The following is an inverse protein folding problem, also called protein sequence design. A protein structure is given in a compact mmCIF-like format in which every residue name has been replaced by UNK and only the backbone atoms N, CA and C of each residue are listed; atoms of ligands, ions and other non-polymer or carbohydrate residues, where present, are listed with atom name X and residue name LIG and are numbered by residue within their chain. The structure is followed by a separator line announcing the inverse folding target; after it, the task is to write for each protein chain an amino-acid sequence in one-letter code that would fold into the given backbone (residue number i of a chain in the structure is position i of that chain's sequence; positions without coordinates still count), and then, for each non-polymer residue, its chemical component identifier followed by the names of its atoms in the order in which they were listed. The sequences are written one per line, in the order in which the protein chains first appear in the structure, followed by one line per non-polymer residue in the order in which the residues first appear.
data_IF_152340950474
#
_entry.id   IF_152340950474
#
_cell.length_a   1.000
_cell.length_b   1.000
_cell.length_c   1.000
_cell.angle_alpha   90.00
_cell.angle_beta   90.00
_cell.angle_gamma   90.00
#
_symmetry.space_group_name_H-M   'P 1'
#
loop_
_entity.id
_entity.type
_entity.pdbx_description
1 polymer ?
#
# COMPACT_ATOMS: atom_id res chain seq x y z
N UNK A 1 -15.16 -13.33 21.17
CA UNK A 1 -16.34 -13.82 19.79
C UNK A 1 -15.21 -14.80 18.79
N UNK A 2 -16.08 -15.62 18.82
CA UNK A 2 -15.69 -17.30 17.78
C UNK A 2 -15.16 -15.99 16.36
N UNK A 3 -14.53 -16.10 15.40
CA UNK A 3 -14.38 -15.88 14.04
C UNK A 3 -14.98 -16.75 13.42
N UNK A 4 -16.01 -16.42 12.37
CA UNK A 4 -16.62 -17.55 11.77
C UNK A 4 -15.97 -18.55 11.26
N UNK A 5 -16.05 -19.91 11.39
CA UNK A 5 -14.73 -21.03 10.68
C UNK A 5 -14.84 -20.00 9.25
N UNK A 6 -15.73 -19.83 8.56
CA UNK A 6 -15.16 -18.97 7.30
C UNK A 6 -14.45 -18.11 6.61
N UNK A 7 -14.38 -17.09 7.86
CA UNK A 7 -13.18 -16.07 7.76
C UNK A 7 -12.12 -16.61 7.93
N UNK A 8 -11.39 -17.83 9.31
CA UNK A 8 -10.45 -18.02 9.13
C UNK A 8 -9.85 -19.12 8.16
N UNK A 9 -10.96 -19.87 7.61
CA UNK A 9 -10.58 -20.48 6.86
C UNK A 9 -9.76 -20.24 5.26
N UNK A 10 -10.87 -18.68 5.03
CA UNK A 10 -10.02 -17.84 3.89
C UNK A 10 -8.69 -17.26 3.61
N UNK A 11 -8.22 -17.16 5.17
CA UNK A 11 -7.11 -16.16 5.45
C UNK A 11 -6.16 -17.31 5.39
N UNK A 12 -5.94 -18.73 5.99
CA UNK A 12 -5.21 -19.74 5.52
C UNK A 12 -4.88 -20.24 4.07
N UNK A 13 -6.17 -20.24 3.23
CA UNK A 13 -6.19 -20.37 2.09
C UNK A 13 -5.10 -19.17 0.87
N UNK A 14 -5.44 -18.03 1.50
CA UNK A 14 -4.31 -16.83 0.81
C UNK A 14 -2.82 -17.50 1.45
N UNK A 15 -2.16 -17.36 2.04
CA UNK A 15 -1.05 -17.75 2.71
C UNK A 15 -0.32 -19.23 2.23
N UNK A 16 -1.58 -19.79 2.09
CA UNK A 16 -1.07 -21.69 1.57
C UNK A 16 -1.23 -21.41 -0.33
N UNK A 17 -2.04 -20.19 -1.25
CA UNK A 17 -1.70 -20.41 -2.04
C UNK A 17 -0.73 -19.49 -2.71
N UNK A 18 -0.14 -18.22 -1.88
CA UNK A 18 1.10 -17.71 -1.77
C UNK A 18 2.16 -19.05 -1.90
N UNK A 19 2.26 -19.80 -0.61
CA UNK A 19 3.15 -20.93 -0.69
C UNK A 19 3.35 -21.66 -1.58
N UNK A 20 2.14 -21.95 -2.29
CA UNK A 20 2.01 -23.26 -3.14
C UNK A 20 2.55 -22.57 -4.70
N UNK A 21 2.14 -21.19 -4.91
CA UNK A 21 2.73 -20.50 -5.92
C UNK A 21 4.34 -20.32 -6.15
N UNK A 22 4.80 -19.89 -5.01
CA UNK A 22 6.46 -20.64 -4.48
C UNK A 22 6.55 -21.71 -4.82
N UNK A 23 5.84 -22.83 -4.30
CA UNK A 23 6.78 -24.40 -4.80
C UNK A 23 6.80 -24.37 -6.37
N UNK A 24 5.46 -24.20 -6.72
CA UNK A 24 5.44 -24.68 -8.55
C UNK A 24 6.09 -23.70 -9.47
N UNK A 25 6.96 -22.69 -8.44
CA UNK A 25 7.66 -21.65 -9.21
C UNK A 25 6.89 -20.88 -10.02
N UNK A 26 5.53 -20.72 -9.69
CA UNK A 26 4.76 -19.70 -10.45
C UNK A 26 5.28 -17.91 -10.65
N UNK A 27 6.14 -18.12 -11.76
CA UNK A 27 6.37 -16.27 -12.54
C UNK A 27 4.88 -15.18 -12.28
N UNK A 28 5.44 -14.53 -11.81
CA UNK A 28 4.41 -13.25 -11.61
C UNK A 28 4.92 -11.85 -12.44
N UNK A 29 5.90 -12.23 -13.16
CA UNK A 29 6.51 -11.14 -14.20
C UNK A 29 5.71 -11.29 -15.51
N UNK A 30 5.20 -10.39 -16.16
CA UNK A 30 4.24 -10.55 -17.45
C UNK A 30 4.81 -9.16 -17.89
N UNK A 31 4.18 -8.83 -19.36
CA UNK A 31 4.57 -7.49 -19.97
C UNK A 31 3.12 -6.67 -19.19
N UNK A 32 3.63 -5.58 -19.19
CA UNK A 32 2.99 -4.43 -18.72
C UNK A 32 1.88 -4.37 -19.41
N UNK A 33 0.67 -4.02 -18.42
CA UNK A 33 -0.58 -3.96 -19.15
C UNK A 33 -1.37 -2.28 -18.81
N UNK A 34 -0.69 -1.90 -18.18
CA UNK A 34 -1.09 -0.18 -17.10
C UNK A 34 -0.50 0.60 -18.20
N UNK A 35 0.41 0.73 -18.97
CA UNK A 35 0.31 1.32 -20.84
C UNK A 35 1.28 0.90 -21.69
N UNK A 36 1.42 1.50 -22.87
CA UNK A 36 2.04 1.37 -23.76
C UNK A 36 3.73 1.64 -23.35
N UNK A 37 4.01 0.17 -23.99
CA UNK A 37 5.64 0.06 -23.58
C UNK A 37 6.30 0.34 -24.94
N UNK A 38 5.91 0.51 -25.93
CA UNK A 38 6.86 0.43 -27.01
C UNK A 38 8.21 1.36 -27.25
N UNK A 39 7.80 2.64 -26.80
CA UNK A 39 9.07 3.05 -26.52
C UNK A 39 10.19 3.13 -25.19
N UNK A 40 9.69 2.28 -24.20
CA UNK A 40 10.83 1.09 -23.31
C UNK A 40 11.40 0.21 -23.88
N UNK A 41 12.50 0.46 -22.93
CA UNK A 41 13.45 -0.84 -23.15
C UNK A 41 13.26 -2.06 -22.31
N UNK A 42 12.38 -1.48 -21.38
CA UNK A 42 11.89 -2.71 -20.09
C UNK A 42 10.13 -2.69 -20.43
N UNK A 43 9.94 -3.77 -20.81
CA UNK A 43 8.41 -4.24 -21.07
C UNK A 43 7.47 -4.97 -20.14
N UNK A 44 8.47 -5.70 -19.25
CA UNK A 44 7.41 -6.29 -18.02
C UNK A 44 7.78 -5.57 -16.79
N UNK A 45 6.71 -6.42 -16.11
CA UNK A 45 6.77 -6.21 -14.56
C UNK A 45 5.98 -7.01 -14.00
N UNK A 46 5.88 -6.81 -12.64
CA UNK A 46 4.93 -7.69 -11.42
C UNK A 46 4.10 -6.84 -11.24
N UNK A 47 2.80 -7.24 -11.78
CA UNK A 47 1.55 -6.44 -11.44
C UNK A 47 1.19 -6.75 -10.25
N UNK A 48 0.20 -6.03 -9.60
CA UNK A 48 -0.88 -6.55 -9.04
C UNK A 48 -1.97 -7.13 -9.66
N UNK A 49 -2.92 -8.00 -10.36
CA UNK A 49 -3.47 -8.34 -11.03
C UNK A 49 -4.76 -8.43 -10.01
N UNK A 50 -6.21 -8.40 -10.65
CA UNK A 50 -8.05 -8.65 -10.30
C UNK A 50 -8.10 -7.87 -9.19
N UNK A 51 -6.83 -7.09 -8.66
CA UNK A 51 -7.22 -6.26 -7.81
C UNK A 51 -8.50 -5.01 -7.89
N UNK A 52 -9.93 -5.83 -7.31
CA UNK A 52 -11.27 -5.10 -7.53
C UNK A 52 -11.40 -4.50 -6.27
N UNK A 53 -11.25 -3.23 -6.43
CA UNK A 53 -10.85 -1.75 -5.11
C UNK A 53 -12.42 -2.32 -4.09
N UNK A 54 -13.46 -2.27 -5.01
CA UNK A 54 -14.81 -1.87 -4.53
C UNK A 54 -15.34 -3.29 -3.99
N UNK A 55 -14.68 -4.79 -3.99
CA UNK A 55 -14.79 -5.33 -2.98
C UNK A 55 -13.78 -5.39 -1.76
N UNK A 56 -12.54 -4.89 -1.93
CA UNK A 56 -11.82 -3.99 -0.90
C UNK A 56 -12.27 -3.07 0.15
N UNK A 57 -12.20 -2.39 -0.61
CA UNK A 57 -12.67 -0.58 -0.05
C UNK A 57 -14.05 -0.18 0.29
N UNK A 58 -14.40 0.53 0.84
CA UNK A 58 -15.60 1.74 0.68
C UNK A 58 -15.14 2.59 -0.39
N UNK A 59 -16.11 2.31 -1.12
CA UNK A 59 -15.77 3.40 -2.32
C UNK A 59 -15.60 4.84 -2.64
N UNK A 60 -16.69 5.48 -1.51
CA UNK A 60 -16.12 6.84 -1.32
C UNK A 60 -14.78 7.30 -0.58
N UNK A 61 -14.05 6.04 -0.02
CA UNK A 61 -12.87 6.20 0.60
C UNK A 61 -11.81 5.89 -0.49
N UNK A 62 -12.23 5.09 -0.82
CA UNK A 62 -10.97 4.61 -2.18
C UNK A 62 -10.43 5.81 -3.24
N UNK A 63 -12.27 6.71 -3.70
CA UNK A 63 -11.69 7.97 -4.52
C UNK A 63 -10.90 8.98 -3.99
N UNK A 64 -10.48 9.09 -2.74
CA UNK A 64 -9.41 9.47 -1.76
C UNK A 64 -8.52 8.95 -1.81
N UNK A 65 -7.67 7.86 -2.39
CA UNK A 65 -6.55 7.67 -2.29
C UNK A 65 -6.05 6.75 -3.39
N UNK A 66 -5.18 7.09 -3.64
CA UNK A 66 -4.15 6.42 -5.12
C UNK A 66 -3.89 4.66 -4.57
N UNK A 67 -3.63 4.41 -5.92
CA UNK A 67 -3.71 2.57 -5.63
C UNK A 67 -2.70 2.26 -3.96
N UNK A 68 -1.20 2.95 -4.29
CA UNK A 68 -0.27 2.61 -3.13
C UNK A 68 -1.28 2.46 -1.82
N UNK A 69 -1.97 3.42 -1.72
CA UNK A 69 -3.02 4.11 -0.47
C UNK A 69 -3.88 2.47 -0.49
N UNK A 70 -4.55 2.42 -1.38
CA UNK A 70 -5.82 1.14 -1.68
C UNK A 70 -5.18 -0.20 -1.02
N UNK A 71 -3.95 -0.54 -1.15
CA UNK A 71 -3.39 -1.73 -1.05
C UNK A 71 -2.72 -1.62 0.41
N UNK A 72 -2.31 -0.48 0.72
CA UNK A 72 -1.91 -0.52 2.15
C UNK A 72 -2.85 -0.92 2.71
N UNK A 73 -4.21 -0.61 2.43
CA UNK A 73 -5.20 -0.59 3.49
C UNK A 73 -6.13 -1.79 3.39
N UNK A 74 -5.84 -2.43 2.00
CA UNK A 74 -6.46 -3.45 2.17
C UNK A 74 -5.55 -4.65 2.40
N UNK A 75 -4.42 -4.87 2.40
CA UNK A 75 -3.60 -5.70 3.10
C UNK A 75 -3.72 -5.29 4.69
N UNK A 76 -4.01 -3.97 5.57
CA UNK A 76 -3.89 -3.73 6.26
C UNK A 76 -5.24 -4.29 7.20
N UNK A 77 -6.34 -4.41 6.77
CA UNK A 77 -7.49 -4.72 7.07
C UNK A 77 -7.53 -6.41 7.05
N UNK A 78 -6.99 -7.08 6.10
CA UNK A 78 -6.41 -8.66 6.54
C UNK A 78 -5.80 -8.61 7.05
N UNK A 79 -4.77 -7.92 7.92
CA UNK A 79 -3.61 -8.51 8.60
C UNK A 79 -4.24 -7.99 9.79
N UNK A 80 -5.05 -6.66 10.55
CA UNK A 80 -6.12 -6.38 11.44
C UNK A 80 -7.16 -7.84 12.08
N UNK A 81 -7.76 -8.12 10.66
CA UNK A 81 -8.46 -9.28 10.95
C UNK A 81 -8.13 -10.47 11.48
N UNK A 82 -7.14 -10.88 10.94
CA UNK A 82 -6.14 -12.12 11.11
C UNK A 82 -5.47 -11.93 13.06
N UNK A 83 -5.28 -10.80 12.63
CA UNK A 83 -4.22 -10.70 14.45
C UNK A 83 -5.82 -10.87 15.65
N UNK A 84 -7.35 -10.94 14.86
CA UNK A 84 -8.30 -11.21 15.76
C UNK A 84 -8.56 -9.66 17.03
N UNK A 85 -8.19 -8.46 16.32
CA UNK A 85 -8.26 -7.25 17.10
C UNK A 85 -9.42 -6.79 16.97
N UNK A 86 -10.01 -6.37 17.79
CA UNK A 86 -11.32 -5.58 17.98
C UNK A 86 -11.09 -4.03 18.51
N UNK A 87 -11.15 -3.10 18.04
CA UNK A 87 -10.61 -1.65 18.31
C UNK A 87 -12.04 -0.94 19.43
N UNK A 88 -12.86 -2.13 19.45
CA UNK A 88 -13.97 -1.83 20.68
C UNK A 88 -13.37 -2.13 22.06
N UNK A 89 -12.21 -3.00 21.87
CA UNK A 89 -11.49 -3.86 23.04
C UNK A 89 -10.38 -2.88 23.21
N UNK A 90 -9.46 -2.11 22.34
CA UNK A 90 -8.26 -2.16 22.30
C UNK A 90 -8.17 -0.65 22.75
N UNK A 91 -7.28 0.06 23.42
CA UNK A 91 -6.71 1.61 23.88
C UNK A 91 -6.58 2.17 22.13
N UNK A 92 -7.22 2.73 21.22
CA UNK A 92 -6.97 3.32 20.33
C UNK A 92 -5.36 4.32 20.30
N UNK A 93 -5.08 4.69 21.17
CA UNK A 93 -3.98 5.60 21.54
C UNK A 93 -3.02 4.91 21.28
N UNK A 94 -2.91 3.39 21.69
CA UNK A 94 -1.90 2.26 21.97
C UNK A 94 -1.61 1.46 20.69
N UNK A 95 -2.41 1.46 19.26
CA UNK A 95 -2.52 0.95 18.57
C UNK A 95 -2.05 1.77 17.26
N UNK A 96 -1.02 1.71 16.87
CA UNK A 96 -0.13 2.52 16.16
C UNK A 96 -0.10 2.08 14.30
N UNK A 97 0.96 2.70 13.34
CA UNK A 97 0.27 2.35 12.10
C UNK A 97 1.82 2.84 11.76
N UNK A 98 2.65 1.90 11.34
CA UNK A 98 4.07 1.98 10.56
C UNK A 98 3.91 1.45 9.05
N UNK A 99 3.38 1.61 8.19
CA UNK A 99 3.11 1.56 6.67
C UNK A 99 3.98 2.34 5.84
N UNK A 100 4.97 2.56 5.28
CA UNK A 100 5.60 3.11 4.51
C UNK A 100 5.42 3.10 3.09
N UNK A 101 5.79 3.80 2.21
CA UNK A 101 5.63 3.75 1.22
C UNK A 101 7.52 4.60 0.02
N UNK A 102 8.18 4.39 -0.32
CA UNK A 102 9.24 4.68 -0.84
C UNK A 102 8.67 6.01 -1.47
N UNK A 103 7.87 5.92 -2.35
CA UNK A 103 7.59 7.28 -3.19
C UNK A 103 6.61 7.95 -3.19
N UNK A 104 5.62 6.88 -2.61
CA UNK A 104 3.94 7.48 -2.72
C UNK A 104 3.51 7.31 -4.16
N UNK A 105 2.80 8.56 -5.11
CA UNK A 105 2.46 7.90 -5.99
C UNK A 105 2.61 8.97 -7.32
N UNK A 106 3.56 8.57 -8.33
CA UNK A 106 3.54 8.86 -9.01
C UNK A 106 2.55 9.29 -10.30
N UNK A 107 1.67 8.55 -9.64
CA UNK A 107 0.44 8.49 -11.09
C UNK A 107 -0.27 9.81 -11.06
N UNK A 108 -0.30 10.01 -9.44
CA UNK A 108 -1.04 10.96 -8.71
C UNK A 108 -0.33 12.56 -9.34
N UNK A 109 1.42 12.61 -9.23
CA UNK A 109 2.32 13.26 -10.19
C UNK A 109 2.09 13.52 -11.44
N UNK A 110 2.16 12.26 -12.30
CA UNK A 110 1.75 12.58 -14.05
C UNK A 110 1.07 13.02 -14.50
N UNK A 111 -0.20 12.45 -13.99
CA UNK A 111 -1.83 13.40 -14.10
C UNK A 111 -1.80 14.67 -14.12
N UNK A 112 -1.50 14.85 -12.76
CA UNK A 112 -1.87 16.52 -12.75
C UNK A 112 -0.92 17.30 -12.90
N UNK A 113 0.59 16.69 -13.45
CA UNK A 113 1.38 17.40 -14.47
C UNK A 113 0.76 17.43 -15.72
N UNK A 114 0.63 16.84 -16.28
CA UNK A 114 0.03 16.96 -17.69
C UNK A 114 -1.17 17.76 -17.69
N UNK A 115 -1.91 17.75 -16.55
CA UNK A 115 -3.37 18.46 -16.38
C UNK A 115 -2.71 20.17 -16.42
N UNK A 116 -1.56 20.27 -15.45
CA UNK A 116 -1.06 21.52 -15.12
C UNK A 116 -0.68 22.36 -16.90
N UNK A 117 -0.15 21.22 -17.24
CA UNK A 117 0.39 21.82 -18.85
C UNK A 117 -0.32 22.01 -19.69
N UNK A 118 -1.54 21.53 -19.80
CA UNK A 118 -2.75 21.77 -20.86
C UNK A 118 -3.74 22.19 -20.16
N UNK A 119 -3.96 22.53 -18.73
CA UNK A 119 -4.95 23.40 -18.83
C UNK A 119 -5.20 24.97 -17.60
N UNK A 120 -3.42 24.50 -16.86
CA UNK A 120 -3.03 25.32 -16.33
C UNK A 120 -3.35 25.17 -14.61
N UNK A 121 -2.22 26.29 -13.66
CA UNK A 121 -2.52 25.43 -12.63
C UNK A 121 -3.85 25.53 -11.77
N UNK A 122 -4.62 26.47 -11.96
CA UNK A 122 -6.24 26.64 -11.38
C UNK A 122 -6.41 25.60 -11.57
N UNK A 123 -6.53 23.88 -12.35
CA UNK A 123 -7.14 23.30 -12.23
C UNK A 123 -6.60 21.69 -12.41
N UNK A 124 -5.44 22.32 -11.46
CA UNK A 124 -4.96 20.73 -10.95
C UNK A 124 -5.84 20.66 -9.64
N UNK A 125 -5.85 19.01 -9.63
CA UNK A 125 -6.97 18.76 -8.11
C UNK A 125 -6.46 18.98 -7.08
N UNK A 126 -6.91 19.59 -5.80
CA UNK A 126 -6.44 20.41 -4.56
C UNK A 126 -6.23 19.53 -3.56
N UNK A 127 -6.70 17.73 -3.86
CA UNK A 127 -6.11 17.15 -2.85
C UNK A 127 -5.12 16.25 -3.86
N UNK A 128 -4.22 16.99 -4.54
CA UNK A 128 -2.59 16.66 -5.24
C UNK A 128 -1.57 16.24 -3.97
N UNK A 129 -1.24 16.99 -3.12
CA UNK A 129 -0.33 16.88 -2.62
C UNK A 129 -0.66 15.28 -0.69
N UNK A 130 -2.29 15.69 -0.50
CA UNK A 130 -2.74 14.22 -0.29
C UNK A 130 -3.13 13.10 -0.36
N UNK A 131 -2.91 13.23 -1.83
CA UNK A 131 -3.03 11.63 -2.95
C UNK A 131 -1.69 11.23 -3.44
N UNK A 132 -0.74 11.98 -3.28
CA UNK A 132 0.47 12.23 -3.53
C UNK A 132 1.76 11.19 -2.65
N UNK A 133 1.53 12.18 -1.46
CA UNK A 133 2.70 11.96 -0.57
C UNK A 133 2.75 10.47 0.16
N UNK A 134 3.91 10.10 0.59
CA UNK A 134 4.04 8.70 0.96
C UNK A 134 3.56 8.44 2.10
N UNK A 135 3.74 9.39 3.16
CA UNK A 135 3.22 9.19 4.83
C UNK A 135 1.25 9.02 4.46
N UNK A 136 1.01 9.50 3.10
CA UNK A 136 -0.69 8.76 2.86
C UNK A 136 -0.93 7.37 3.34
N UNK A 137 0.16 6.33 2.82
CA UNK A 137 -0.23 5.09 3.22
C UNK A 137 -0.82 5.38 4.92
N UNK A 138 0.16 4.95 5.70
CA UNK A 138 0.25 4.88 6.79
C UNK A 138 -1.18 5.69 7.52
N UNK A 139 -1.58 7.13 7.35
CA UNK A 139 -2.70 7.71 7.32
C UNK A 139 -3.59 7.07 7.04
N UNK A 140 -3.84 6.92 5.65
CA UNK A 140 -5.33 6.00 5.21
C UNK A 140 -5.94 4.72 5.95
N UNK A 141 -4.06 3.89 6.28
CA UNK A 141 -4.45 2.45 7.13
C UNK A 141 -5.22 3.19 8.92
N UNK A 142 -4.38 4.37 9.60
CA UNK A 142 -4.83 4.74 10.54
C UNK A 142 -6.30 5.15 10.49
N UNK A 143 -6.67 6.00 9.60
CA UNK A 143 -8.09 6.61 9.46
C UNK A 143 -8.99 5.03 9.36
N UNK A 144 -8.85 4.49 8.53
CA UNK A 144 -9.54 3.06 7.63
C UNK A 144 -9.71 2.37 9.27
N UNK A 145 -8.85 2.33 10.08
CA UNK A 145 -9.28 0.64 11.00
C UNK A 145 -9.28 1.96 12.47
N UNK A 146 -9.54 2.78 12.31
CA UNK A 146 -9.47 3.96 13.82
C UNK A 146 -8.20 3.91 14.77
N UNK A 147 -7.04 3.81 14.22
CA UNK A 147 -5.85 3.72 14.91
C UNK A 147 -5.44 5.25 15.42
N UNK A 148 -4.89 5.44 16.88
CA UNK A 148 -4.76 6.73 16.63
C UNK A 148 -3.21 6.91 17.69
N UNK A 149 -2.88 6.13 17.66
CA UNK A 149 -1.34 5.73 17.95
C UNK A 149 -0.32 6.21 17.02
N UNK A 150 1.00 6.12 16.98
CA UNK A 150 2.05 6.72 16.37
C UNK A 150 1.58 6.07 15.37
N UNK A 151 1.53 7.20 14.08
CA UNK A 151 1.81 7.15 12.45
C UNK A 151 2.96 7.40 12.45
N UNK A 152 3.44 6.33 11.35
CA UNK A 152 4.98 6.80 10.47
C UNK A 152 5.30 6.25 9.61
N UNK A 153 5.57 7.07 8.67
CA UNK A 153 6.01 6.37 7.39
C UNK A 153 8.06 6.49 7.57
N UNK A 154 8.66 5.40 7.74
CA UNK A 154 9.61 4.60 7.17
C UNK A 154 9.99 4.99 5.93
N UNK A 155 10.80 5.77 4.82
CA UNK A 155 11.52 5.39 4.01
C UNK A 155 12.94 5.45 3.78
N UNK A 156 12.68 4.15 3.13
CA UNK A 156 13.51 3.83 2.96
C UNK A 156 14.11 2.76 1.41
N UNK A 157 13.91 3.16 0.65
CA UNK A 157 13.72 2.54 -0.51
C UNK A 157 12.70 1.36 -0.87
N UNK A 158 13.75 0.36 -1.32
CA UNK A 158 13.19 -1.04 -1.10
C UNK A 158 13.18 -1.68 0.11
N UNK A 159 13.87 -1.25 0.90
CA UNK A 159 13.57 -1.85 2.14
C UNK A 159 12.92 -0.90 3.24
N UNK A 160 11.74 -0.22 2.90
CA UNK A 160 10.50 0.88 3.48
C UNK A 160 9.84 -0.32 4.51
N UNK A 161 9.88 -1.43 3.75
CA UNK A 161 8.74 -2.54 4.48
C UNK A 161 9.43 -2.93 5.46
N UNK A 162 10.60 -3.65 5.23
CA UNK A 162 11.59 -3.85 6.42
C UNK A 162 12.04 -3.30 7.73
N UNK A 163 12.17 -2.02 7.17
CA UNK A 163 12.68 -0.91 8.39
C UNK A 163 10.96 -0.37 9.14
N UNK A 164 10.15 -0.72 8.83
CA UNK A 164 8.71 -0.21 8.99
C UNK A 164 8.48 -1.54 9.99
N UNK A 165 9.32 -2.59 9.54
CA UNK A 165 8.52 -3.51 11.21
C UNK A 165 10.11 -3.89 11.81
N UNK A 166 10.90 -3.36 11.48
CA UNK A 166 11.76 -3.02 12.86
C UNK A 166 11.59 -2.13 13.22
N UNK A 167 11.32 -1.00 13.11
CA UNK A 167 10.88 0.19 13.93
C UNK A 167 9.54 0.07 14.64
N UNK A 168 8.84 -0.33 14.20
CA UNK A 168 7.48 -1.00 15.19
C UNK A 168 7.97 -1.87 16.37
N UNK A 169 8.40 -3.14 15.76
CA UNK A 169 8.94 -3.64 17.01
C UNK A 169 9.86 -2.88 18.09
N UNK A 170 10.69 -2.01 17.48
CA UNK A 170 11.42 -1.17 18.46
C UNK A 170 9.96 -0.32 19.52
N UNK A 171 9.60 0.54 18.69
CA UNK A 171 8.01 0.92 19.51
C UNK A 171 7.60 0.29 20.70
N UNK A 172 7.43 -0.94 20.02
CA UNK A 172 6.48 -1.94 21.27
C UNK A 172 7.70 -1.91 22.16
N UNK A 173 8.51 -2.73 22.10
CA UNK A 173 9.92 -3.06 22.85
C UNK A 173 9.98 -1.80 24.35
N UNK A 174 10.05 -0.78 23.80
CA UNK A 174 10.34 0.91 24.86
C UNK A 174 8.88 0.86 25.26
N UNK A 175 7.97 0.48 24.94
CA UNK A 175 6.35 0.37 25.68
C UNK A 175 5.66 1.79 24.78
N UNK A 176 6.21 2.25 23.22
CA UNK A 176 5.36 3.79 22.99
C UNK A 176 4.49 3.33 22.55
N UNK A 177 3.78 1.89 22.06
CA UNK A 177 2.58 1.27 21.75
C UNK A 177 2.59 0.11 22.18
N UNK A 178 1.47 -0.60 22.08
CA UNK A 178 0.91 -2.24 22.39
C UNK A 178 0.75 -3.15 21.14
N UNK A 179 0.22 -2.60 20.05
CA UNK A 179 0.03 -2.61 19.00
C UNK A 179 0.39 -2.03 17.62
N UNK A 180 0.89 -2.29 16.54
CA UNK A 180 1.37 -1.84 15.43
C UNK A 180 1.02 -2.40 14.38
N UNK A 181 0.31 -1.84 13.71
CA UNK A 181 0.32 -2.67 12.26
C UNK A 181 1.47 -1.76 11.27
N UNK A 182 2.33 -2.63 10.48
CA UNK A 182 3.46 -2.33 9.88
C UNK A 182 3.95 -3.24 8.61
N UNK A 183 4.68 -2.68 7.67
CA UNK A 183 4.45 -3.37 6.49
C UNK A 183 5.31 -1.80 5.70
N UNK A 184 5.17 -2.05 4.20
CA UNK A 184 5.34 -1.57 3.23
C UNK A 184 4.27 -1.46 2.42
N UNK A 185 4.55 -0.34 1.05
CA UNK A 185 3.15 -0.25 -0.16
C UNK A 185 4.15 0.19 -1.38
N UNK A 186 3.84 -0.30 -2.06
CA UNK A 186 4.02 0.55 -3.32
C UNK A 186 3.25 0.61 -4.73
N UNK A 187 3.06 1.49 -5.18
CA UNK A 187 1.99 1.35 -6.90
C UNK A 187 2.86 1.61 -7.85
N UNK A 188 4.66 1.67 -8.40
CA UNK A 188 5.21 2.69 -9.19
C UNK A 188 4.93 2.23 -10.46
N UNK A 189 4.63 1.27 -10.75
CA UNK A 189 4.75 0.45 -12.08
C UNK A 189 3.61 1.55 -13.41
N UNK A 190 3.49 2.65 -13.44
CA UNK A 190 3.73 3.54 -14.42
C UNK A 190 4.69 4.50 -15.56
N UNK A 191 4.36 5.42 -16.52
CA UNK A 191 5.41 5.27 -17.74
C UNK A 191 6.65 5.61 -16.60
N UNK A 192 6.66 7.07 -15.85
CA UNK A 192 7.66 7.74 -15.16
C UNK A 192 8.32 6.70 -14.55
N UNK A 193 7.52 5.78 -13.90
CA UNK A 193 8.26 4.72 -13.01
C UNK A 193 9.22 3.97 -13.55
N UNK A 194 8.61 3.39 -14.45
CA UNK A 194 8.98 2.27 -15.04
C UNK A 194 10.77 2.95 -15.85
N UNK A 195 10.40 4.07 -16.49
CA UNK A 195 11.15 5.16 -17.13
C UNK A 195 12.43 5.14 -16.51
N UNK A 196 12.00 6.29 -15.54
CA UNK A 196 12.96 6.51 -14.24
C UNK A 196 13.65 4.98 -14.05
N UNK A 197 13.39 3.88 -13.04
CA UNK A 197 13.70 2.65 -12.57
C UNK A 197 14.51 1.91 -13.61
N UNK A 198 13.88 1.80 -14.98
CA UNK A 198 14.60 0.70 -16.03
C UNK A 198 15.79 1.42 -16.67
N UNK A 199 16.21 2.42 -16.58
CA UNK A 199 17.64 3.12 -16.96
C UNK A 199 18.63 3.27 -15.76
N UNK A 200 18.73 2.67 -14.85
CA UNK A 200 19.72 2.14 -13.72
C UNK A 200 20.57 1.50 -14.03
N UNK A 201 20.21 0.37 -14.36
CA UNK A 201 20.34 -0.77 -15.12
C UNK A 201 21.29 -1.41 -16.46
N UNK A 202 21.18 -0.21 -17.15
CA UNK A 202 21.48 -0.58 -18.51
C UNK A 202 23.54 0.00 -18.78
#
# INVERSE_FOLDING_TARGET
STLSPSSAASDVYKRQEFWNGIKEEKVGIGVITKFDTEDYKVKIAAEVKDFNVKERLDNKAARRMEVFSQYAVAASREAFAMAGLDMEKEDPYRVGCYVGSGIGSLQAMEREHKRLLERGASRINPLLVPLMISNMACGNVSIQLGLKGKSLNVVTACATGTHSIGEAFRSIQIGDADVIVAGGTEAAICPMGVGGLSLIHI
#
